data_IF_045795898013
#
_entry.id   IF_045795898013
#
_cell.length_a   1.000
_cell.length_b   1.000
_cell.length_c   1.000
_cell.angle_alpha   90.00
_cell.angle_beta   90.00
_cell.angle_gamma   90.00
#
_symmetry.space_group_name_H-M   'P 1'
#
loop_
_entity.id
_entity.type
_entity.pdbx_description
1 polymer ?
#
# COMPACT_ATOMS: atom_id res chain seq x y z
N UNK A 1 -13.89 22.29 14.73
CA UNK A 1 -13.48 21.23 15.23
C UNK A 1 -13.94 20.67 15.47
N UNK A 2 -15.40 20.52 15.57
CA UNK A 2 -16.75 19.48 15.71
C UNK A 2 -17.25 18.70 14.25
N UNK A 3 -16.36 19.11 13.17
CA UNK A 3 -16.61 18.17 11.91
C UNK A 3 -16.04 18.15 11.43
N UNK A 4 -14.59 18.01 11.85
CA UNK A 4 -13.76 16.54 11.09
C UNK A 4 -13.42 15.34 11.56
N UNK A 5 -12.67 14.85 11.52
CA UNK A 5 -12.52 13.38 11.48
C UNK A 5 -11.03 13.57 12.73
N UNK A 6 -10.80 12.80 13.18
CA UNK A 6 -9.69 12.79 14.21
C UNK A 6 -8.21 12.58 13.15
N UNK A 7 -8.56 11.48 12.11
CA UNK A 7 -7.11 11.70 11.46
C UNK A 7 -7.29 12.81 10.36
N UNK A 8 -8.33 13.27 9.93
CA UNK A 8 -8.23 14.75 9.31
C UNK A 8 -7.39 15.66 9.78
N UNK A 9 -7.26 15.49 11.68
CA UNK A 9 -7.07 16.76 12.61
C UNK A 9 -5.44 15.99 12.63
N UNK A 10 -5.37 15.32 12.76
CA UNK A 10 -3.76 14.30 12.58
C UNK A 10 -3.10 14.52 11.49
N UNK A 11 -3.66 14.50 10.33
CA UNK A 11 -3.06 14.86 8.91
C UNK A 11 -2.66 16.04 8.87
N UNK A 12 -3.68 17.26 9.61
CA UNK A 12 -3.35 18.38 9.40
C UNK A 12 -2.21 18.56 10.14
N UNK A 13 -1.94 18.20 11.44
CA UNK A 13 -0.59 18.46 12.35
C UNK A 13 -0.17 17.59 11.34
N UNK A 14 0.51 16.69 11.12
CA UNK A 14 1.65 16.29 10.38
C UNK A 14 2.05 17.25 9.00
N UNK A 15 0.63 17.66 8.22
CA UNK A 15 1.20 18.97 7.48
C UNK A 15 1.92 19.87 8.04
N UNK A 16 1.46 20.77 8.91
CA UNK A 16 1.73 21.87 9.74
C UNK A 16 3.33 21.70 9.92
N UNK A 17 3.93 20.32 11.13
CA UNK A 17 5.16 19.72 11.06
C UNK A 17 5.95 19.77 9.85
N UNK A 18 5.54 18.98 9.11
CA UNK A 18 6.22 19.08 7.41
C UNK A 18 6.35 20.28 6.94
N UNK A 19 5.48 21.38 6.82
CA UNK A 19 5.87 22.95 6.25
C UNK A 19 6.76 23.30 7.29
N UNK A 20 6.96 23.20 8.42
CA UNK A 20 7.79 23.80 9.41
C UNK A 20 7.29 24.73 10.01
N UNK A 21 5.86 24.99 10.53
CA UNK A 21 5.24 25.83 10.99
C UNK A 21 4.87 25.33 12.91
N UNK A 22 5.15 23.88 12.68
CA UNK A 22 5.17 23.61 14.47
C UNK A 22 6.16 22.72 14.28
N UNK A 23 6.92 22.31 15.94
CA UNK A 23 7.67 21.39 15.89
C UNK A 23 7.32 20.49 17.50
N UNK A 24 7.27 19.34 17.10
CA UNK A 24 7.04 18.50 18.60
C UNK A 24 8.22 18.59 19.39
N UNK A 25 7.78 18.91 20.38
CA UNK A 25 9.12 18.60 21.86
C UNK A 25 8.51 18.16 22.77
N UNK A 26 9.23 17.26 23.67
CA UNK A 26 8.71 16.69 24.65
C UNK A 26 9.18 17.66 25.84
N UNK A 27 8.18 17.70 26.63
CA UNK A 27 8.62 18.58 27.81
C UNK A 27 9.00 17.11 29.32
N UNK A 28 10.05 17.52 29.68
CA UNK A 28 10.20 16.88 30.95
C UNK A 28 9.67 17.28 32.20
N UNK A 29 8.47 16.43 32.03
CA UNK A 29 7.76 16.00 33.58
C UNK A 29 7.92 14.52 34.02
N UNK A 30 7.71 14.34 35.11
CA UNK A 30 7.51 12.93 35.91
C UNK A 30 6.23 12.48 36.24
N UNK A 31 5.56 11.20 36.09
CA UNK A 31 6.75 10.35 35.59
C UNK A 31 6.88 9.95 34.11
N UNK A 32 6.81 10.89 33.13
CA UNK A 32 6.70 10.66 31.81
C UNK A 32 6.62 11.91 31.28
N UNK A 33 7.37 11.86 30.20
CA UNK A 33 7.41 13.01 29.44
C UNK A 33 6.22 13.78 28.58
N UNK A 34 5.89 14.72 28.36
CA UNK A 34 4.50 15.11 27.63
C UNK A 34 4.76 15.44 26.44
N UNK A 35 4.52 14.96 25.00
CA UNK A 35 4.41 15.68 24.21
C UNK A 35 3.92 16.92 23.79
N UNK A 36 4.59 18.18 23.12
CA UNK A 36 3.79 19.26 23.13
C UNK A 36 3.99 19.84 21.45
N UNK A 37 3.40 20.26 20.68
CA UNK A 37 3.73 21.03 19.58
C UNK A 37 3.53 22.53 19.76
N UNK A 38 5.17 23.02 19.46
CA UNK A 38 5.49 24.13 20.01
C UNK A 38 5.26 25.15 18.52
N UNK A 39 5.11 26.68 18.07
CA UNK A 39 5.11 27.04 17.12
C UNK A 39 6.51 27.78 17.11
N UNK A 40 6.99 27.39 15.86
CA UNK A 40 8.26 28.43 15.26
C UNK A 40 7.83 29.62 14.66
N UNK A 41 8.91 30.50 14.49
CA UNK A 41 9.20 31.58 13.83
C UNK A 41 8.56 31.95 12.72
N UNK A 42 8.11 30.77 12.11
CA UNK A 42 7.44 30.89 10.63
C UNK A 42 6.13 30.25 11.33
N UNK A 43 5.73 29.37 12.17
CA UNK A 43 4.49 29.40 12.45
C UNK A 43 3.46 30.83 13.35
N UNK A 44 4.22 31.57 14.05
CA UNK A 44 3.90 33.04 14.40
C UNK A 44 3.40 33.48 13.31
N UNK A 45 4.75 34.25 12.60
CA UNK A 45 4.25 35.03 11.36
C UNK A 45 2.93 34.50 10.35
N UNK A 46 2.62 33.15 10.30
CA UNK A 46 1.32 32.88 9.73
C UNK A 46 0.16 33.19 10.65
N UNK A 47 -0.10 33.04 12.01
CA UNK A 47 -0.98 33.32 12.91
C UNK A 47 -1.00 34.68 12.66
N UNK A 48 0.24 35.97 12.92
CA UNK A 48 0.02 37.27 12.62
C UNK A 48 -0.31 37.66 11.69
N UNK A 49 -0.03 37.26 10.50
CA UNK A 49 -0.58 37.51 8.59
C UNK A 49 -1.75 37.25 8.53
N UNK A 50 -2.44 36.47 10.03
CA UNK A 50 -4.34 35.44 9.36
C UNK A 50 -3.81 34.90 7.90
N UNK A 51 -2.91 34.05 7.79
CA UNK A 51 -2.01 33.42 6.29
C UNK A 51 -3.54 32.41 6.34
N UNK A 52 -4.26 32.21 4.95
CA UNK A 52 -4.63 30.73 5.15
C UNK A 52 -4.46 29.56 4.52
N UNK A 53 -4.09 28.80 5.50
CA UNK A 53 -3.44 27.85 5.24
C UNK A 53 -4.52 26.32 4.87
N UNK A 54 -4.19 26.20 3.53
CA UNK A 54 -5.33 24.76 2.64
C UNK A 54 -5.00 23.18 3.38
N UNK A 55 -5.62 22.89 4.14
CA UNK A 55 -6.61 21.61 4.75
C UNK A 55 -5.77 20.34 3.58
N UNK A 56 -4.83 19.41 3.39
CA UNK A 56 -4.25 18.82 2.39
C UNK A 56 -4.73 17.92 2.91
N UNK A 57 -5.30 17.01 1.79
CA UNK A 57 -5.77 15.42 2.27
C UNK A 57 -4.45 14.29 1.94
N UNK A 58 -3.52 14.64 2.65
CA UNK A 58 -2.44 12.99 2.93
C UNK A 58 -3.12 11.92 2.36
N UNK A 59 -3.60 11.44 1.57
CA UNK A 59 -3.67 10.04 1.02
C UNK A 59 -2.81 9.11 1.86
N UNK A 60 -2.53 8.51 2.59
CA UNK A 60 -1.52 7.72 3.08
C UNK A 60 -2.23 5.99 2.73
N UNK A 61 -1.08 5.63 1.87
CA UNK A 61 -1.67 4.22 1.40
C UNK A 61 -1.50 3.24 2.69
N UNK A 62 -2.19 2.79 2.74
CA UNK A 62 -2.18 1.63 4.20
C UNK A 62 -1.14 0.44 3.71
N UNK A 63 -0.35 -0.18 4.61
CA UNK A 63 0.47 -1.04 4.36
C UNK A 63 -0.97 -2.45 3.82
N UNK A 64 -0.15 -2.90 2.88
CA UNK A 64 -0.99 -4.21 2.78
C UNK A 64 -0.65 -5.05 3.71
N UNK A 65 -1.89 -5.57 4.28
CA UNK A 65 -1.45 -6.54 5.72
C UNK A 65 -2.27 -7.68 5.12
N UNK A 66 -1.68 -8.93 5.75
CA UNK A 66 -2.57 -10.37 5.50
C UNK A 66 -3.66 -10.18 6.28
N UNK A 67 -5.14 -10.70 6.09
CA UNK A 67 -6.20 -10.54 6.73
C UNK A 67 -6.50 -12.02 6.99
N UNK A 68 -7.95 -12.33 7.53
CA UNK A 68 -8.23 -13.70 8.21
C UNK A 68 -8.61 -14.60 6.51
N UNK A 69 -8.86 -13.82 5.08
CA UNK A 69 -9.42 -14.25 4.24
C UNK A 69 -7.73 -15.02 3.02
N UNK A 70 -7.35 -13.79 3.49
CA UNK A 70 -5.96 -14.48 3.30
C UNK A 70 -5.00 -15.57 3.69
N UNK A 71 -5.53 -16.08 4.84
CA UNK A 71 -5.15 -17.17 5.59
C UNK A 71 -5.50 -18.21 5.36
N UNK A 72 -6.62 -18.09 4.94
CA UNK A 72 -7.63 -19.48 4.47
C UNK A 72 -7.56 -19.34 2.98
N UNK A 73 -6.86 -18.61 2.34
CA UNK A 73 -6.31 -18.50 1.03
C UNK A 73 -5.15 -19.52 0.73
N UNK A 74 -3.80 -19.37 1.64
CA UNK A 74 -2.95 -19.76 2.15
C UNK A 74 -2.98 -20.88 2.94
N UNK A 75 -4.00 -21.12 3.69
CA UNK A 75 -3.77 -22.92 4.02
C UNK A 75 -4.11 -23.45 3.16
N UNK A 76 -4.93 -23.53 2.09
CA UNK A 76 -5.68 -24.11 0.60
C UNK A 76 -4.55 -24.57 0.10
N UNK A 77 -3.67 -23.55 -0.32
CA UNK A 77 -2.86 -23.54 -1.64
C UNK A 77 -1.77 -24.12 -0.94
N UNK A 78 -1.39 -24.48 0.77
CA UNK A 78 -0.03 -24.78 0.90
C UNK A 78 -0.87 -26.79 1.21
N UNK A 79 -2.13 -26.85 1.12
CA UNK A 79 -2.70 -28.40 0.80
C UNK A 79 -2.31 -28.88 -0.81
N UNK A 80 -1.78 -28.08 -1.18
CA UNK A 80 -1.87 -27.93 -3.06
C UNK A 80 -2.72 -28.13 -4.16
N UNK A 81 -3.91 -27.09 -3.30
CA UNK A 81 -5.01 -26.64 -4.24
C UNK A 81 -4.74 -25.65 -5.38
N UNK A 82 -4.91 -25.95 -6.62
CA UNK A 82 -4.90 -24.60 -7.45
C UNK A 82 -5.54 -23.45 -6.86
N UNK A 83 -5.36 -22.11 -7.79
CA UNK A 83 -5.96 -20.64 -7.42
C UNK A 83 -7.79 -21.36 -8.08
N UNK A 84 -7.86 -21.74 -9.09
CA UNK A 84 -8.71 -22.83 -9.36
C UNK A 84 -9.86 -23.20 -8.56
N UNK A 85 -8.84 -24.42 -7.92
CA UNK A 85 -9.60 -24.85 -7.46
C UNK A 85 -10.57 -24.54 -5.49
N UNK A 86 -9.14 -23.62 -5.21
CA UNK A 86 -9.63 -22.45 -4.38
C UNK A 86 -10.58 -21.34 -3.94
N UNK A 87 -10.43 -21.20 -5.62
CA UNK A 87 -11.64 -20.33 -5.87
C UNK A 87 -13.02 -20.68 -5.87
N UNK A 88 -13.08 -22.41 -6.32
CA UNK A 88 -14.23 -23.21 -6.23
C UNK A 88 -14.47 -23.64 -4.71
N UNK A 89 -13.69 -23.91 -4.06
CA UNK A 89 -13.95 -24.54 -2.65
C UNK A 89 -14.39 -22.93 -1.83
N UNK A 90 -13.54 -22.06 -1.88
CA UNK A 90 -14.30 -20.53 -1.53
C UNK A 90 -15.43 -20.31 -1.73
N UNK A 91 -15.71 -20.24 -2.60
CA UNK A 91 -17.23 -19.83 -3.41
C UNK A 91 -16.67 -18.24 -4.24
N UNK A 92 -15.33 -17.78 -4.86
CA UNK A 92 -15.07 -16.69 -5.14
C UNK A 92 -14.67 -17.04 -6.38
N UNK A 93 -14.34 -15.67 -7.16
CA UNK A 93 -13.27 -16.03 -8.69
C UNK A 93 -12.41 -15.79 -8.43
N UNK A 94 -11.56 -16.29 -9.30
CA UNK A 94 -9.88 -16.25 -9.31
C UNK A 94 -9.21 -15.34 -9.21
N UNK A 95 -9.65 -14.34 -9.87
CA UNK A 95 -8.72 -13.12 -10.03
C UNK A 95 -9.20 -12.59 -8.43
N UNK A 96 -9.74 -12.68 -7.60
CA UNK A 96 -9.56 -12.89 -5.86
C UNK A 96 -9.18 -13.25 -5.19
N UNK A 97 -8.50 -14.64 -5.51
CA UNK A 97 -7.52 -15.45 -5.07
C UNK A 97 -6.27 -15.03 -5.33
N UNK A 98 -6.10 -14.49 -6.61
CA UNK A 98 -4.57 -13.92 -7.23
C UNK A 98 -4.74 -12.02 -6.48
N UNK A 99 -5.84 -11.65 -6.06
CA UNK A 99 -5.24 -10.47 -5.01
C UNK A 99 -5.09 -10.70 -3.71
N UNK A 100 -5.45 -12.22 -3.03
CA UNK A 100 -5.22 -12.88 -1.71
C UNK A 100 -3.77 -13.23 -1.97
N UNK A 101 -3.50 -13.68 -2.82
CA UNK A 101 -1.50 -14.06 -3.58
C UNK A 101 -0.98 -13.58 -3.36
N UNK A 102 -1.27 -12.12 -4.13
CA UNK A 102 -0.64 -10.78 -4.47
C UNK A 102 -0.40 -9.99 -2.93
N UNK A 103 -1.13 -10.61 -2.15
CA UNK A 103 -0.97 -9.23 -0.55
C UNK A 103 0.00 -10.74 0.15
N UNK A 104 -0.51 -11.87 0.12
CA UNK A 104 0.33 -12.77 0.61
C UNK A 104 2.38 -12.46 -0.03
N UNK A 105 2.42 -12.50 -0.96
CA UNK A 105 3.49 -12.32 -1.58
C UNK A 105 4.20 -11.06 -1.13
N UNK A 106 3.52 -9.66 -1.55
CA UNK A 106 4.12 -8.14 -1.18
C UNK A 106 4.78 -8.65 0.57
N UNK A 107 3.55 -9.63 1.43
CA UNK A 107 4.21 -9.78 2.45
C UNK A 107 5.25 -10.75 3.02
N UNK A 108 5.92 -11.31 2.01
CA UNK A 108 7.19 -12.28 1.74
C UNK A 108 6.08 -13.56 2.56
N UNK A 109 5.11 -14.07 2.36
CA UNK A 109 4.86 -15.18 2.79
C UNK A 109 4.62 -16.33 1.60
N UNK A 110 4.62 -15.52 0.33
CA UNK A 110 4.81 -16.58 -1.06
C UNK A 110 5.84 -15.85 -1.74
N UNK A 111 6.19 -16.79 -2.87
CA UNK A 111 7.02 -15.81 -4.03
C UNK A 111 5.82 -15.79 -5.22
N UNK A 112 6.36 -14.94 -6.41
CA UNK A 112 5.11 -15.20 -7.43
C UNK A 112 5.59 -16.34 -8.62
N UNK A 113 6.90 -17.05 -8.14
CA UNK A 113 6.57 -18.66 -8.88
C UNK A 113 5.84 -19.80 -8.32
N UNK A 114 5.20 -19.74 -6.83
CA UNK A 114 4.58 -20.55 -6.07
C UNK A 114 3.19 -20.40 -7.24
N UNK A 115 2.75 -19.35 -7.51
CA UNK A 115 1.16 -19.13 -7.77
C UNK A 115 1.51 -18.81 -9.32
N UNK A 116 2.13 -18.41 -10.21
CA UNK A 116 2.35 -17.95 -11.55
C UNK A 116 3.47 -19.12 -12.13
N UNK A 117 2.76 -19.84 -13.29
CA UNK A 117 3.94 -20.43 -14.48
C UNK A 117 4.88 -19.70 -14.75
N UNK A 118 6.39 -20.13 -14.91
CA UNK A 118 7.63 -19.55 -15.15
C UNK A 118 7.47 -19.29 -16.45
N UNK A 119 6.55 -19.68 -17.54
CA UNK A 119 6.13 -19.04 -19.07
C UNK A 119 5.42 -18.02 -18.71
N UNK A 120 4.73 -17.97 -17.78
CA UNK A 120 3.84 -16.58 -17.91
C UNK A 120 4.60 -15.46 -17.26
N UNK A 121 5.43 -15.75 -15.83
CA UNK A 121 6.55 -15.25 -15.20
C UNK A 121 7.23 -14.55 -16.42
N UNK A 122 7.85 -14.93 -16.90
CA UNK A 122 8.76 -14.77 -18.10
C UNK A 122 8.34 -13.68 -19.32
N UNK A 123 6.88 -14.02 -19.50
CA UNK A 123 6.25 -12.87 -20.50
C UNK A 123 6.45 -11.35 -19.45
N UNK A 124 5.70 -11.53 -18.73
CA UNK A 124 5.47 -10.55 -17.67
C UNK A 124 6.42 -9.77 -17.54
N UNK A 125 7.93 -10.43 -16.80
CA UNK A 125 8.90 -9.64 -16.51
C UNK A 125 10.02 -9.02 -17.69
N UNK A 126 9.88 -9.71 -18.78
CA UNK A 126 10.07 -9.12 -20.24
C UNK A 126 9.64 -7.44 -20.33
N UNK A 127 8.37 -7.74 -20.51
CA UNK A 127 7.40 -6.85 -20.38
C UNK A 127 7.74 -5.61 -19.78
N UNK A 128 7.75 -6.02 -18.52
CA UNK A 128 8.12 -5.13 -16.85
C UNK A 128 9.75 -4.42 -17.31
N UNK A 129 10.49 -4.99 -18.12
CA UNK A 129 12.01 -4.88 -17.99
C UNK A 129 12.22 -3.48 -19.21
N UNK A 130 11.15 -3.50 -20.20
CA UNK A 130 11.04 -2.46 -20.99
C UNK A 130 10.63 -1.43 -20.31
N UNK A 131 10.91 -0.86 -19.38
CA UNK A 131 10.26 0.26 -18.71
C UNK A 131 11.33 1.21 -17.38
N UNK A 132 11.84 2.45 -17.83
CA UNK A 132 13.11 2.81 -16.69
C UNK A 132 12.29 2.63 -15.35
N UNK A 133 10.70 2.83 -15.42
CA UNK A 133 10.13 3.37 -14.53
C UNK A 133 9.12 2.19 -13.81
N UNK A 134 8.84 1.98 -12.72
CA UNK A 134 7.74 1.21 -12.59
C UNK A 134 6.17 1.69 -13.34
N UNK A 135 5.84 0.91 -14.00
CA UNK A 135 4.42 1.24 -14.87
C UNK A 135 2.89 0.76 -14.68
N UNK A 136 1.64 1.73 -15.30
CA UNK A 136 1.07 1.25 -14.76
C UNK A 136 0.86 -0.13 -14.86
N UNK A 137 -0.15 -1.36 -14.66
CA UNK A 137 -0.55 -2.16 -14.89
C UNK A 137 -1.16 -2.15 -16.33
N UNK A 138 -2.32 -1.22 -16.26
CA UNK A 138 -2.95 -0.94 -18.06
C UNK A 138 -1.32 -1.37 -18.88
N UNK A 139 -0.59 -0.26 -18.82
CA UNK A 139 0.67 -0.32 -19.75
C UNK A 139 1.33 -1.74 -20.04
N UNK A 140 1.31 -2.44 -19.29
CA UNK A 140 2.44 -3.77 -18.78
C UNK A 140 0.77 -4.73 -19.71
N UNK A 141 -0.31 -4.69 -19.35
CA UNK A 141 -1.48 -5.62 -19.77
C UNK A 141 -1.49 -5.25 -21.61
N UNK A 142 -1.59 -4.00 -21.80
CA UNK A 142 -1.52 -3.81 -23.26
C UNK A 142 -0.83 -4.44 -24.23
N UNK A 143 0.76 -4.78 -23.37
CA UNK A 143 1.79 -5.48 -24.52
C UNK A 143 1.67 -6.84 -23.71
N UNK A 144 0.90 -7.73 -23.02
CA UNK A 144 1.06 -8.86 -22.80
C UNK A 144 -1.01 -9.88 -23.49
N UNK A 145 -0.41 -11.08 -23.90
CA UNK A 145 -1.87 -11.90 -24.00
C UNK A 145 -3.09 -11.45 -23.41
N UNK A 146 -4.00 -12.00 -23.77
CA UNK A 146 -5.51 -12.01 -23.23
C UNK A 146 -5.38 -12.10 -21.79
N UNK A 147 -5.18 -13.65 -22.36
CA UNK A 147 -5.25 -14.49 -20.93
C UNK A 147 -4.55 -14.61 -19.72
N UNK A 148 -3.12 -13.35 -19.57
CA UNK A 148 -2.76 -13.09 -18.50
C UNK A 148 -3.46 -11.95 -17.68
N UNK A 149 -4.13 -11.96 -16.50
CA UNK A 149 -5.26 -11.32 -15.58
C UNK A 149 -4.22 -10.19 -15.33
N UNK A 150 -5.12 -9.17 -14.75
CA UNK A 150 -4.75 -7.98 -13.56
C UNK A 150 -3.69 -8.26 -13.05
N UNK A 151 -4.31 -9.71 -12.12
CA UNK A 151 -4.11 -9.51 -11.05
C UNK A 151 -2.49 -10.52 -10.79
N UNK A 152 -2.97 -11.65 -11.94
CA UNK A 152 -1.64 -12.44 -12.36
C UNK A 152 0.16 -11.06 -12.51
N UNK A 153 -0.21 -10.30 -13.24
CA UNK A 153 0.38 -9.33 -13.60
C UNK A 153 1.18 -8.49 -12.31
N UNK A 154 -0.26 -8.23 -11.55
CA UNK A 154 0.26 -7.35 -10.47
C UNK A 154 1.15 -8.39 -9.06
N UNK A 155 1.18 -9.87 -8.95
CA UNK A 155 1.73 -10.73 -8.48
C UNK A 155 3.38 -10.52 -8.97
N UNK A 156 3.33 -10.71 -10.31
CA UNK A 156 4.72 -10.98 -10.74
C UNK A 156 5.67 -9.33 -10.66
N UNK A 157 4.72 -8.40 -10.81
CA UNK A 157 5.42 -6.88 -10.93
C UNK A 157 5.78 -6.40 -9.10
N UNK A 158 4.98 -7.36 -8.19
CA UNK A 158 4.82 -7.14 -6.41
C UNK A 158 6.78 -7.46 -6.31
N UNK A 159 7.00 -8.59 -6.29
CA UNK A 159 8.53 -8.62 -6.74
C UNK A 159 9.52 -8.66 -7.48
N UNK A 160 9.01 -8.53 -8.83
CA UNK A 160 10.10 -7.37 -9.52
C UNK A 160 10.86 -6.28 -9.48
N UNK A 161 9.54 -5.06 -8.90
CA UNK A 161 9.85 -4.04 -8.89
C UNK A 161 9.81 -3.58 -6.80
N UNK A 162 10.35 -4.70 -6.12
CA UNK A 162 9.86 -4.83 -4.47
C UNK A 162 8.77 -4.71 -4.36
N UNK A 163 8.26 -4.69 -3.15
CA UNK A 163 6.76 -4.84 -2.30
C UNK A 163 6.32 -3.11 -2.67
N UNK A 164 5.47 -2.59 -2.55
CA UNK A 164 5.41 -1.46 -2.09
C UNK A 164 4.50 -1.37 -0.89
#
# INVERSE_FOLDING_TARGET
>A
LLWHTISTIEGFIEQLETIGLIQKRDIPARPYPFPVYVLTDAGKKVIEKKMQIPLQVIKREKPITVGGTEKQTFELFKKGSSASDIAKIRGLVESTIYTHFYRLIVNGHLSSSDVISEDMRKKIQEVCSQFDERPSLTKVKEKLSQDITYEQIRCVAAEFYGGR
#
